data_IF_250348289114
#
_entry.id   IF_250348289114
#
_cell.length_a   1.000
_cell.length_b   1.000
_cell.length_c   1.000
_cell.angle_alpha   90.00
_cell.angle_beta   90.00
_cell.angle_gamma   90.00
#
_symmetry.space_group_name_H-M   'P 1'
#
loop_
_entity.id
_entity.type
_entity.pdbx_description
1 polymer ?
2 non-polymer ?
3 non-polymer ?
4 water ?
#
# COMPACT_ATOMS: atom_id res chain seq x y z
N UNK A 22 5.38 -13.20 21.99
CA UNK A 22 4.66 -13.61 20.75
C UNK A 22 5.17 -14.95 20.22
N UNK A 23 4.30 -15.69 19.49
CA UNK A 23 4.75 -16.88 18.74
C UNK A 23 5.58 -16.53 17.50
N UNK A 24 6.17 -17.53 16.84
CA UNK A 24 6.86 -17.35 15.55
C UNK A 24 5.89 -16.67 14.60
N UNK A 25 6.40 -15.90 13.61
CA UNK A 25 5.55 -15.17 12.62
C UNK A 25 4.48 -16.06 11.99
N UNK A 26 4.87 -17.20 11.45
CA UNK A 26 3.92 -18.10 10.78
C UNK A 26 2.84 -18.62 11.74
N UNK A 27 3.22 -18.98 12.96
CA UNK A 27 2.25 -19.44 13.97
C UNK A 27 1.26 -18.31 14.33
N UNK A 28 1.79 -17.07 14.43
CA UNK A 28 0.91 -15.93 14.74
C UNK A 28 -0.06 -15.70 13.58
N UNK A 29 0.43 -15.80 12.34
CA UNK A 29 -0.45 -15.63 11.15
C UNK A 29 -1.62 -16.64 11.22
N UNK A 30 -1.29 -17.89 11.55
CA UNK A 30 -2.34 -18.94 11.66
C UNK A 30 -3.33 -18.58 12.75
N UNK A 31 -2.85 -18.14 13.92
CA UNK A 31 -3.70 -17.72 15.04
C UNK A 31 -4.61 -16.55 14.62
N UNK A 32 -4.07 -15.61 13.84
CA UNK A 32 -4.94 -14.55 13.30
C UNK A 32 -6.10 -15.04 12.38
N UNK A 33 -5.84 -16.00 11.48
CA UNK A 33 -6.95 -16.58 10.69
C UNK A 33 -7.97 -17.27 11.59
N UNK A 34 -7.46 -18.08 12.51
CA UNK A 34 -8.36 -18.74 13.48
C UNK A 34 -9.25 -17.74 14.25
N UNK A 35 -8.65 -16.66 14.74
CA UNK A 35 -9.40 -15.72 15.57
C UNK A 35 -10.35 -14.84 14.74
N UNK A 36 -9.94 -14.54 13.52
CA UNK A 36 -10.74 -13.68 12.65
C UNK A 36 -11.74 -14.44 11.79
N UNK A 37 -11.56 -15.76 11.66
CA UNK A 37 -12.33 -16.53 10.67
C UNK A 37 -12.17 -15.96 9.24
N UNK A 38 -11.02 -15.36 8.97
CA UNK A 38 -10.73 -14.85 7.62
C UNK A 38 -9.40 -15.31 7.08
N UNK A 39 -9.12 -14.97 5.80
CA UNK A 39 -7.85 -15.32 5.13
C UNK A 39 -6.89 -14.20 5.40
N UNK A 40 -5.65 -14.56 5.76
CA UNK A 40 -4.56 -13.62 5.87
C UNK A 40 -3.59 -13.92 4.73
N UNK A 41 -2.98 -12.90 4.12
CA UNK A 41 -1.95 -13.10 3.08
C UNK A 41 -0.79 -12.25 3.56
N UNK A 42 0.41 -12.80 3.47
CA UNK A 42 1.56 -12.13 4.07
C UNK A 42 2.85 -12.44 3.34
N UNK A 43 3.67 -11.40 3.09
CA UNK A 43 5.04 -11.63 2.78
C UNK A 43 5.98 -10.69 3.55
N UNK A 44 7.16 -11.21 3.85
CA UNK A 44 8.20 -10.44 4.50
C UNK A 44 9.39 -10.62 3.55
N UNK A 45 9.98 -9.54 3.10
CA UNK A 45 10.98 -9.59 2.07
C UNK A 45 12.10 -8.59 2.38
N UNK A 46 13.37 -8.98 2.19
CA UNK A 46 14.47 -8.03 2.34
C UNK A 46 14.34 -7.00 1.26
N UNK A 47 14.36 -5.74 1.64
CA UNK A 47 14.18 -4.70 0.65
C UNK A 47 15.35 -4.60 -0.35
N UNK A 48 16.57 -4.69 0.17
CA UNK A 48 17.74 -4.59 -0.70
C UNK A 48 17.83 -5.73 -1.73
N UNK A 49 17.57 -6.97 -1.33
CA UNK A 49 17.85 -8.10 -2.26
C UNK A 49 16.61 -8.82 -2.83
N UNK A 50 15.46 -8.66 -2.16
CA UNK A 50 14.26 -9.45 -2.52
C UNK A 50 14.18 -10.85 -1.89
N UNK A 51 15.11 -11.17 -0.99
CA UNK A 51 15.01 -12.45 -0.31
C UNK A 51 13.64 -12.57 0.36
N UNK A 52 12.90 -13.62 0.04
CA UNK A 52 11.63 -13.87 0.79
C UNK A 52 11.93 -14.64 2.10
N UNK A 53 11.52 -14.07 3.24
CA UNK A 53 11.68 -14.68 4.55
C UNK A 53 10.43 -15.40 5.02
N UNK A 54 9.27 -14.76 4.90
CA UNK A 54 8.01 -15.41 5.33
C UNK A 54 7.04 -15.21 4.20
N UNK A 55 6.29 -16.27 3.85
CA UNK A 55 5.30 -16.19 2.78
C UNK A 55 4.12 -17.02 3.25
N UNK A 56 2.94 -16.43 3.34
CA UNK A 56 1.75 -17.19 3.70
C UNK A 56 0.64 -16.74 2.81
N UNK A 57 0.04 -17.69 2.09
CA UNK A 57 -0.94 -17.43 1.02
C UNK A 57 -0.44 -16.31 0.11
N UNK A 58 0.84 -16.38 -0.22
CA UNK A 58 1.44 -15.28 -0.94
C UNK A 58 1.10 -15.19 -2.44
N UNK A 59 0.49 -16.24 -2.96
CA UNK A 59 0.04 -16.31 -4.34
C UNK A 59 -1.47 -16.27 -4.43
N UNK A 60 -2.13 -15.98 -3.29
CA UNK A 60 -3.58 -15.86 -3.33
C UNK A 60 -3.96 -14.39 -3.50
N UNK A 61 -5.13 -14.14 -4.10
CA UNK A 61 -5.57 -12.76 -4.33
C UNK A 61 -6.24 -12.08 -3.14
N UNK A 62 -5.92 -10.81 -2.93
CA UNK A 62 -6.54 -9.98 -1.90
C UNK A 62 -6.84 -8.62 -2.52
N UNK A 63 -7.96 -8.00 -2.13
CA UNK A 63 -8.20 -6.60 -2.58
C UNK A 63 -7.07 -5.66 -2.05
N UNK A 64 -6.54 -4.83 -2.94
CA UNK A 64 -5.48 -3.87 -2.58
C UNK A 64 -6.01 -2.77 -1.68
N UNK A 65 -7.25 -2.37 -1.96
CA UNK A 65 -7.84 -1.20 -1.30
C UNK A 65 -6.92 0.00 -1.48
N UNK A 66 -6.62 0.76 -0.39
CA UNK A 66 -5.89 2.03 -0.59
C UNK A 66 -4.42 1.79 -0.84
N UNK A 67 -3.98 0.55 -0.64
CA UNK A 67 -2.56 0.22 -0.92
C UNK A 67 -2.17 0.45 -2.38
N UNK A 68 -3.16 0.47 -3.30
CA UNK A 68 -2.90 0.62 -4.68
C UNK A 68 -2.31 2.01 -4.94
N UNK A 69 -2.57 2.97 -4.07
CA UNK A 69 -2.09 4.36 -4.27
C UNK A 69 -0.57 4.49 -4.29
N UNK A 70 0.14 3.58 -3.68
CA UNK A 70 1.63 3.61 -3.76
C UNK A 70 2.05 3.25 -5.21
N UNK A 71 1.35 2.30 -5.81
CA UNK A 71 1.65 1.87 -7.18
C UNK A 71 1.26 2.99 -8.15
N UNK A 72 0.08 3.54 -7.96
CA UNK A 72 -0.39 4.72 -8.65
C UNK A 72 0.66 5.81 -8.75
N UNK A 73 1.17 6.27 -7.61
CA UNK A 73 2.22 7.27 -7.57
C UNK A 73 3.57 6.84 -8.19
N UNK A 74 3.86 5.52 -8.16
CA UNK A 74 5.02 4.98 -8.89
C UNK A 74 4.81 5.22 -10.40
N UNK A 75 3.61 5.00 -10.90
CA UNK A 75 3.30 5.27 -12.33
C UNK A 75 3.38 6.79 -12.65
N UNK A 76 2.88 7.63 -11.75
CA UNK A 76 3.10 9.08 -11.86
C UNK A 76 4.56 9.47 -11.95
N UNK A 77 5.37 8.96 -11.03
CA UNK A 77 6.77 9.28 -11.04
C UNK A 77 7.44 8.78 -12.32
N UNK A 78 7.02 7.64 -12.86
CA UNK A 78 7.63 7.14 -14.09
C UNK A 78 7.37 8.14 -15.18
N UNK A 79 6.18 8.75 -15.19
CA UNK A 79 5.84 9.77 -16.19
C UNK A 79 6.66 11.05 -16.01
N UNK A 80 6.91 11.44 -14.76
CA UNK A 80 7.79 12.59 -14.48
C UNK A 80 9.24 12.33 -14.97
N UNK A 81 9.74 11.12 -14.74
CA UNK A 81 11.10 10.72 -15.18
C UNK A 81 11.23 10.77 -16.71
N UNK A 82 10.15 10.41 -17.41
CA UNK A 82 10.08 10.40 -18.87
C UNK A 82 9.84 11.80 -19.52
N UNK A 83 9.60 12.85 -18.69
CA UNK A 83 9.31 14.22 -19.16
C UNK A 83 7.86 14.41 -19.61
N UNK A 84 7.00 13.48 -19.21
CA UNK A 84 5.60 13.47 -19.60
C UNK A 84 4.68 14.04 -18.53
N UNK A 85 5.25 14.35 -17.36
CA UNK A 85 4.50 14.85 -16.19
C UNK A 85 5.46 15.73 -15.37
N UNK A 86 4.94 16.71 -14.61
CA UNK A 86 5.77 17.40 -13.59
C UNK A 86 5.05 17.34 -12.27
N UNK A 87 5.81 17.16 -11.19
CA UNK A 87 5.16 17.07 -9.87
C UNK A 87 4.64 18.47 -9.58
N UNK A 88 5.21 19.48 -10.28
CA UNK A 88 4.79 20.90 -10.06
C UNK A 88 3.46 21.24 -10.70
N UNK A 89 3.03 20.45 -11.69
CA UNK A 89 1.95 20.85 -12.51
C UNK A 89 0.66 20.95 -11.69
N UNK A 90 -0.02 22.09 -11.79
CA UNK A 90 -1.20 22.31 -10.96
C UNK A 90 -2.43 21.75 -11.65
N UNK A 91 -3.25 20.98 -10.94
CA UNK A 91 -4.45 20.38 -11.49
C UNK A 91 -5.63 21.08 -10.85
N UNK A 92 -6.57 21.54 -11.69
CA UNK A 92 -7.80 22.18 -11.19
C UNK A 92 -8.98 21.28 -11.42
N UNK A 93 -9.87 21.24 -10.44
CA UNK A 93 -10.96 20.26 -10.50
C UNK A 93 -12.21 20.89 -9.90
N UNK A 94 -13.34 20.21 -10.04
CA UNK A 94 -14.61 20.75 -9.62
C UNK A 94 -15.22 19.92 -8.52
N UNK A 95 -16.16 20.50 -7.80
CA UNK A 95 -16.76 19.82 -6.69
C UNK A 95 -17.42 18.51 -7.10
N UNK A 96 -17.98 18.51 -8.31
CA UNK A 96 -18.61 17.30 -8.90
C UNK A 96 -17.59 16.16 -9.15
N UNK A 97 -16.29 16.47 -9.08
CA UNK A 97 -15.23 15.46 -9.28
C UNK A 97 -14.93 14.72 -8.01
N UNK A 98 -15.40 15.27 -6.89
CA UNK A 98 -15.09 14.70 -5.61
C UNK A 98 -15.88 13.45 -5.31
N UNK A 99 -15.17 12.43 -4.82
CA UNK A 99 -15.80 11.23 -4.29
C UNK A 99 -15.65 11.18 -2.78
N UNK A 100 -16.27 10.17 -2.17
CA UNK A 100 -16.23 10.02 -0.75
C UNK A 100 -14.81 10.06 -0.19
N UNK A 101 -14.60 10.96 0.79
CA UNK A 101 -13.40 11.14 1.60
C UNK A 101 -12.29 11.87 0.87
N UNK A 102 -12.35 13.19 0.98
CA UNK A 102 -11.49 14.12 0.24
C UNK A 102 -10.96 15.21 1.19
N UNK A 103 -10.27 14.78 2.29
CA UNK A 103 -9.94 15.71 3.41
C UNK A 103 -9.03 16.84 2.96
N UNK A 104 -8.16 16.58 1.99
CA UNK A 104 -7.24 17.62 1.45
C UNK A 104 -7.84 18.22 0.19
N UNK A 105 -8.26 17.39 -0.75
CA UNK A 105 -8.71 17.88 -2.04
C UNK A 105 -9.97 18.77 -1.93
N UNK A 106 -10.81 18.52 -0.94
CA UNK A 106 -12.04 19.35 -0.88
C UNK A 106 -11.68 20.78 -0.45
N UNK A 107 -10.45 20.99 0.03
CA UNK A 107 -10.03 22.32 0.50
C UNK A 107 -9.45 23.17 -0.64
N UNK A 108 -9.33 22.60 -1.85
CA UNK A 108 -8.63 23.31 -2.96
C UNK A 108 -9.45 23.34 -4.23
N UNK A 109 -10.76 23.49 -4.07
CA UNK A 109 -11.62 23.73 -5.21
C UNK A 109 -11.26 25.03 -5.93
N UNK A 110 -10.82 26.04 -5.17
CA UNK A 110 -10.52 27.33 -5.82
C UNK A 110 -9.13 27.36 -6.46
N UNK A 111 -8.14 26.77 -5.80
CA UNK A 111 -6.74 26.97 -6.22
C UNK A 111 -6.05 25.75 -6.80
N UNK A 112 -6.69 24.60 -6.75
CA UNK A 112 -6.09 23.37 -7.28
C UNK A 112 -5.01 22.79 -6.39
N UNK A 113 -4.44 21.70 -6.89
CA UNK A 113 -3.35 20.99 -6.25
C UNK A 113 -2.36 20.55 -7.28
N UNK A 114 -1.08 20.57 -6.91
CA UNK A 114 -0.04 20.09 -7.83
C UNK A 114 -0.13 18.56 -7.87
N UNK A 115 0.40 17.96 -8.93
CA UNK A 115 0.50 16.50 -9.04
C UNK A 115 1.21 15.91 -7.79
N UNK A 116 2.34 16.51 -7.40
CA UNK A 116 3.05 16.09 -6.25
C UNK A 116 2.21 16.17 -4.98
N UNK A 117 1.49 17.28 -4.82
CA UNK A 117 0.56 17.43 -3.71
C UNK A 117 -0.54 16.37 -3.74
N UNK A 118 -1.04 16.04 -4.94
CA UNK A 118 -2.06 14.99 -5.02
C UNK A 118 -1.53 13.62 -4.56
N UNK A 119 -0.30 13.29 -4.94
CA UNK A 119 0.30 12.07 -4.44
C UNK A 119 0.51 12.10 -2.92
N UNK A 120 0.99 13.21 -2.36
CA UNK A 120 1.09 13.34 -0.88
C UNK A 120 -0.31 13.10 -0.24
N UNK A 121 -1.33 13.73 -0.81
CA UNK A 121 -2.69 13.61 -0.28
C UNK A 121 -3.20 12.20 -0.38
N UNK A 122 -3.06 11.59 -1.55
CA UNK A 122 -3.42 10.13 -1.69
C UNK A 122 -2.70 9.21 -0.72
N UNK A 123 -1.37 9.33 -0.63
CA UNK A 123 -0.61 8.32 0.13
C UNK A 123 -0.66 8.62 1.63
N UNK A 124 -0.47 9.89 2.01
CA UNK A 124 -0.37 10.25 3.41
C UNK A 124 -1.69 10.52 4.13
N UNK A 125 -2.74 10.90 3.39
CA UNK A 125 -4.05 11.15 4.02
C UNK A 125 -5.15 10.26 3.50
N UNK A 126 -4.80 9.41 2.56
CA UNK A 126 -5.79 8.47 1.95
C UNK A 126 -6.90 9.25 1.25
N UNK A 127 -6.53 10.35 0.63
CA UNK A 127 -7.55 11.20 -0.07
C UNK A 127 -8.02 10.52 -1.36
N UNK A 128 -9.31 10.18 -1.46
CA UNK A 128 -9.82 9.40 -2.60
C UNK A 128 -9.99 10.16 -3.87
N UNK A 129 -10.37 11.43 -3.74
CA UNK A 129 -10.46 12.27 -4.93
C UNK A 129 -9.06 12.56 -5.47
N UNK A 130 -8.10 12.82 -4.58
CA UNK A 130 -6.70 12.93 -5.08
C UNK A 130 -6.24 11.69 -5.85
N UNK A 131 -6.58 10.52 -5.32
CA UNK A 131 -6.26 9.26 -6.04
C UNK A 131 -6.95 9.16 -7.39
N UNK A 132 -8.24 9.51 -7.48
CA UNK A 132 -8.90 9.44 -8.77
C UNK A 132 -8.34 10.48 -9.74
N UNK A 133 -8.00 11.68 -9.23
CA UNK A 133 -7.40 12.68 -10.12
C UNK A 133 -6.09 12.13 -10.72
N UNK A 134 -5.24 11.56 -9.87
CA UNK A 134 -4.02 10.89 -10.34
C UNK A 134 -4.26 9.75 -11.34
N UNK A 135 -5.30 8.97 -11.07
CA UNK A 135 -5.62 7.79 -11.86
C UNK A 135 -5.95 8.22 -13.29
N UNK A 136 -6.64 9.36 -13.41
CA UNK A 136 -6.96 9.93 -14.70
C UNK A 136 -5.67 10.29 -15.47
N UNK A 137 -4.66 10.80 -14.77
CA UNK A 137 -3.42 11.16 -15.47
C UNK A 137 -2.64 10.00 -16.07
N UNK A 138 -2.84 8.79 -15.56
CA UNK A 138 -2.06 7.62 -15.96
C UNK A 138 -2.86 6.70 -16.87
N UNK A 139 -4.04 7.14 -17.29
CA UNK A 139 -4.91 6.33 -18.15
C UNK A 139 -5.95 5.42 -17.46
N UNK A 140 -6.30 5.76 -16.23
CA UNK A 140 -7.29 5.04 -15.47
C UNK A 140 -6.80 3.69 -14.97
N UNK A 141 -7.71 2.90 -14.43
CA UNK A 141 -7.42 1.53 -14.00
C UNK A 141 -6.69 0.72 -15.10
N UNK A 142 -7.14 0.82 -16.35
CA UNK A 142 -6.48 0.09 -17.45
C UNK A 142 -5.03 0.54 -17.62
N UNK A 143 -4.83 1.85 -17.60
CA UNK A 143 -3.48 2.44 -17.71
C UNK A 143 -2.54 2.04 -16.60
N UNK A 144 -3.08 1.90 -15.37
CA UNK A 144 -2.20 1.57 -14.27
C UNK A 144 -1.86 0.08 -14.37
N UNK A 145 -2.84 -0.73 -14.76
CA UNK A 145 -2.63 -2.17 -15.01
C UNK A 145 -1.59 -2.37 -16.12
N UNK A 146 -1.64 -1.56 -17.15
CA UNK A 146 -0.68 -1.59 -18.26
C UNK A 146 0.71 -1.25 -17.74
N UNK A 147 0.79 -0.21 -16.90
CA UNK A 147 2.08 0.09 -16.24
C UNK A 147 2.60 -1.10 -15.41
N UNK A 148 1.74 -1.72 -14.61
CA UNK A 148 2.14 -2.90 -13.83
C UNK A 148 2.72 -3.97 -14.77
N UNK A 149 2.02 -4.26 -15.90
CA UNK A 149 2.52 -5.25 -16.88
C UNK A 149 3.91 -4.84 -17.40
N UNK A 150 4.11 -3.55 -17.63
CA UNK A 150 5.42 -3.07 -18.11
C UNK A 150 6.57 -3.20 -17.13
N UNK A 151 6.28 -3.18 -15.84
CA UNK A 151 7.34 -3.47 -14.85
C UNK A 151 7.42 -4.97 -14.51
N UNK A 152 6.69 -5.83 -15.25
CA UNK A 152 6.79 -7.26 -15.01
C UNK A 152 5.91 -7.84 -13.89
N UNK A 153 4.93 -7.06 -13.45
CA UNK A 153 3.90 -7.60 -12.56
C UNK A 153 2.74 -8.06 -13.42
N UNK A 154 2.57 -9.38 -13.53
CA UNK A 154 1.57 -9.96 -14.41
C UNK A 154 0.34 -10.42 -13.66
N UNK A 155 0.23 -10.01 -12.40
CA UNK A 155 -0.86 -10.47 -11.56
C UNK A 155 -1.74 -9.31 -11.05
N UNK A 156 -1.11 -8.27 -10.51
CA UNK A 156 -1.88 -7.21 -9.84
C UNK A 156 -2.74 -6.52 -10.91
N UNK A 157 -3.97 -6.15 -10.56
CA UNK A 157 -4.85 -5.44 -11.51
C UNK A 157 -5.71 -4.40 -10.80
N UNK A 158 -5.81 -3.21 -11.44
CA UNK A 158 -6.83 -2.26 -11.07
C UNK A 158 -7.88 -2.22 -12.15
N UNK A 159 -9.14 -2.28 -11.71
CA UNK A 159 -10.29 -2.30 -12.58
C UNK A 159 -11.26 -1.14 -12.37
N UNK A 160 -11.28 -0.60 -11.16
CA UNK A 160 -12.24 0.43 -10.77
C UNK A 160 -11.58 1.61 -10.09
N UNK A 161 -12.39 2.62 -9.85
CA UNK A 161 -11.95 3.91 -9.33
C UNK A 161 -12.32 3.94 -7.87
N UNK A 162 -11.83 4.96 -7.16
CA UNK A 162 -12.28 5.19 -5.77
C UNK A 162 -13.77 5.60 -5.79
N UNK A 163 -14.63 5.09 -4.87
CA UNK A 163 -14.34 4.17 -3.80
C UNK A 163 -14.85 2.77 -4.11
N UNK A 164 -15.35 2.52 -5.33
CA UNK A 164 -15.81 1.16 -5.70
C UNK A 164 -14.73 0.09 -5.59
N UNK A 165 -13.44 0.47 -5.69
CA UNK A 165 -12.37 -0.52 -5.73
C UNK A 165 -12.19 -1.21 -4.36
N UNK A 166 -12.82 -0.64 -3.32
CA UNK A 166 -12.81 -1.25 -1.99
C UNK A 166 -13.94 -2.27 -1.72
N UNK A 167 -14.71 -2.62 -2.74
CA UNK A 167 -15.92 -3.44 -2.49
C UNK A 167 -15.66 -4.86 -1.97
N UNK A 168 -14.51 -5.43 -2.35
CA UNK A 168 -14.05 -6.74 -1.79
C UNK A 168 -15.16 -7.81 -1.83
N UNK A 169 -15.82 -7.97 -2.97
CA UNK A 169 -16.77 -9.09 -3.12
C UNK A 169 -16.01 -10.39 -3.05
N UNK A 170 -16.60 -11.40 -2.38
CA UNK A 170 -15.90 -12.66 -2.29
C UNK A 170 -15.71 -13.25 -3.68
N UNK A 171 -14.48 -13.69 -3.96
CA UNK A 171 -14.14 -14.35 -5.24
C UNK A 171 -13.97 -13.48 -6.47
N UNK A 172 -14.08 -12.16 -6.27
CA UNK A 172 -14.02 -11.17 -7.34
C UNK A 172 -12.55 -10.75 -7.54
N UNK A 173 -12.03 -10.97 -8.75
CA UNK A 173 -10.65 -10.70 -9.07
C UNK A 173 -10.37 -9.22 -9.30
N UNK A 174 -11.42 -8.40 -9.35
CA UNK A 174 -11.19 -6.98 -9.66
C UNK A 174 -10.40 -6.30 -8.54
N UNK A 175 -9.48 -5.42 -8.92
CA UNK A 175 -8.78 -4.61 -7.88
C UNK A 175 -7.96 -5.40 -6.88
N UNK A 176 -7.29 -6.46 -7.33
CA UNK A 176 -6.57 -7.36 -6.42
C UNK A 176 -5.11 -7.38 -6.74
N UNK A 177 -4.35 -7.81 -5.74
CA UNK A 177 -2.96 -8.15 -5.90
C UNK A 177 -2.76 -9.50 -5.20
N UNK A 178 -1.52 -9.96 -5.12
CA UNK A 178 -1.20 -11.05 -4.25
C UNK A 178 -0.10 -10.49 -3.37
N UNK A 179 0.09 -11.06 -2.17
CA UNK A 179 1.20 -10.54 -1.34
C UNK A 179 2.56 -10.61 -2.10
N UNK A 180 2.86 -11.76 -2.73
CA UNK A 180 4.15 -11.86 -3.43
C UNK A 180 4.28 -10.79 -4.53
N UNK A 181 3.18 -10.57 -5.27
CA UNK A 181 3.21 -9.62 -6.40
C UNK A 181 3.37 -8.18 -5.94
N UNK A 182 2.66 -7.82 -4.87
CA UNK A 182 2.77 -6.51 -4.31
C UNK A 182 4.14 -6.22 -3.73
N UNK A 183 4.71 -7.18 -2.98
CA UNK A 183 6.07 -7.01 -2.45
C UNK A 183 7.09 -6.83 -3.57
N UNK A 184 6.98 -7.66 -4.63
CA UNK A 184 7.95 -7.54 -5.72
C UNK A 184 7.82 -6.19 -6.42
N UNK A 185 6.58 -5.73 -6.58
CA UNK A 185 6.35 -4.46 -7.30
C UNK A 185 6.83 -3.27 -6.48
N UNK A 186 6.56 -3.26 -5.18
CA UNK A 186 7.05 -2.21 -4.30
C UNK A 186 8.57 -2.16 -4.33
N UNK A 187 9.20 -3.35 -4.18
CA UNK A 187 10.64 -3.44 -4.29
C UNK A 187 11.16 -2.85 -5.61
N UNK A 188 10.50 -3.18 -6.71
CA UNK A 188 10.91 -2.66 -8.01
C UNK A 188 10.80 -1.12 -8.06
N UNK A 189 9.70 -0.58 -7.52
CA UNK A 189 9.49 0.87 -7.60
C UNK A 189 10.48 1.62 -6.72
N UNK A 190 10.83 1.03 -5.56
CA UNK A 190 11.63 1.74 -4.59
C UNK A 190 13.15 1.59 -4.86
N UNK A 191 13.54 0.51 -5.54
CA UNK A 191 14.99 0.15 -5.52
C UNK A 191 15.59 -0.30 -6.84
N UNK A 192 14.79 -0.62 -7.85
CA UNK A 192 15.35 -1.32 -9.07
C UNK A 192 15.95 -0.40 -10.09
N UNK A 193 15.90 0.92 -9.85
CA UNK A 193 16.37 1.90 -10.81
C UNK A 193 15.52 1.95 -12.09
N UNK A 194 14.28 1.43 -12.01
CA UNK A 194 13.29 1.70 -13.01
C UNK A 194 12.86 3.18 -12.89
N UNK A 195 12.71 3.66 -11.65
CA UNK A 195 12.49 5.10 -11.41
C UNK A 195 13.84 5.74 -11.16
N UNK A 196 13.96 7.03 -11.49
CA UNK A 196 15.18 7.80 -11.22
C UNK A 196 15.48 7.83 -9.72
N UNK A 197 16.69 8.25 -9.31
CA UNK A 197 17.03 8.33 -7.92
C UNK A 197 16.08 9.25 -7.18
N UNK A 198 15.83 10.44 -7.72
CA UNK A 198 14.94 11.39 -7.02
C UNK A 198 13.52 10.82 -6.86
N UNK A 199 13.02 10.15 -7.90
CA UNK A 199 11.70 9.54 -7.81
C UNK A 199 11.59 8.39 -6.75
N UNK A 200 12.63 7.55 -6.69
CA UNK A 200 12.62 6.47 -5.67
C UNK A 200 12.61 7.12 -4.32
N UNK A 201 13.39 8.19 -4.18
CA UNK A 201 13.45 8.89 -2.91
C UNK A 201 12.11 9.55 -2.51
N UNK A 202 11.44 10.14 -3.49
CA UNK A 202 10.14 10.78 -3.29
C UNK A 202 9.09 9.75 -2.89
N UNK A 203 9.05 8.61 -3.60
CA UNK A 203 8.06 7.54 -3.23
C UNK A 203 8.18 7.01 -1.80
N UNK A 204 9.43 6.82 -1.39
CA UNK A 204 9.78 6.44 -0.06
C UNK A 204 9.31 7.51 0.91
N UNK A 205 9.62 8.79 0.63
CA UNK A 205 9.28 9.82 1.60
C UNK A 205 7.72 9.95 1.80
N UNK A 206 6.95 9.73 0.73
CA UNK A 206 5.50 9.78 0.87
C UNK A 206 5.01 8.69 1.81
N UNK A 207 5.58 7.49 1.68
CA UNK A 207 5.28 6.40 2.64
C UNK A 207 5.72 6.67 4.06
N UNK A 208 6.93 7.26 4.23
CA UNK A 208 7.36 7.70 5.54
C UNK A 208 6.38 8.70 6.20
N UNK A 209 5.81 9.57 5.38
CA UNK A 209 4.99 10.68 5.86
C UNK A 209 3.53 10.35 6.12
N UNK A 210 3.11 9.08 6.10
CA UNK A 210 1.71 8.76 6.39
C UNK A 210 1.23 9.52 7.65
N UNK A 211 0.06 10.16 7.60
CA UNK A 211 -0.38 11.02 8.72
C UNK A 211 -1.25 10.35 9.74
N UNK A 212 -1.64 9.13 9.40
CA UNK A 212 -2.63 8.46 10.19
C UNK A 212 -2.07 7.21 10.88
N UNK A 213 -1.87 6.13 10.10
CA UNK A 213 -1.37 4.91 10.73
C UNK A 213 0.09 5.05 11.15
N UNK A 214 0.92 5.74 10.35
CA UNK A 214 2.33 5.86 10.65
C UNK A 214 2.63 6.33 12.07
N UNK A 215 2.10 7.49 12.48
CA UNK A 215 2.43 7.97 13.84
C UNK A 215 1.93 7.05 14.98
N UNK A 216 0.77 6.45 14.79
CA UNK A 216 0.28 5.51 15.78
C UNK A 216 1.19 4.31 15.86
N UNK A 217 1.57 3.74 14.70
CA UNK A 217 2.50 2.64 14.73
C UNK A 217 3.84 3.01 15.44
N UNK A 218 4.41 4.17 15.16
CA UNK A 218 5.64 4.56 15.87
C UNK A 218 5.47 4.55 17.37
N UNK A 219 4.31 5.05 17.81
CA UNK A 219 3.98 5.15 19.21
C UNK A 219 3.97 3.79 19.93
N UNK A 220 3.78 2.69 19.19
CA UNK A 220 3.86 1.35 19.79
C UNK A 220 5.07 0.52 19.33
N UNK A 221 5.91 1.06 18.47
CA UNK A 221 7.11 0.32 18.04
C UNK A 221 8.24 0.53 19.07
N UNK A 222 9.06 -0.51 19.36
CA UNK A 222 10.20 -0.24 20.27
C UNK A 222 11.11 0.79 19.62
N UNK A 223 11.89 1.50 20.44
CA UNK A 223 12.85 2.43 19.88
C UNK A 223 13.80 1.75 18.87
N UNK A 224 14.17 2.51 17.84
CA UNK A 224 15.08 2.07 16.83
C UNK A 224 14.41 1.42 15.63
N UNK A 225 13.11 1.14 15.71
CA UNK A 225 12.40 0.58 14.53
C UNK A 225 11.86 1.63 13.55
N UNK A 226 12.36 1.53 12.32
CA UNK A 226 11.89 2.28 11.15
C UNK A 226 10.50 1.83 10.70
N UNK A 227 9.63 2.80 10.43
CA UNK A 227 8.38 2.51 9.69
C UNK A 227 8.03 3.52 8.59
N UNK A 228 7.66 3.00 7.42
CA UNK A 228 6.99 3.69 6.34
C UNK A 228 5.85 2.76 5.90
N UNK A 229 4.72 3.31 5.46
CA UNK A 229 3.57 2.41 5.23
C UNK A 229 2.47 3.04 4.44
N UNK A 230 1.62 2.18 3.87
CA UNK A 230 0.31 2.67 3.37
C UNK A 230 -0.69 1.60 3.77
N UNK A 231 -1.78 2.04 4.40
CA UNK A 231 -2.80 1.10 4.85
C UNK A 231 -4.02 1.20 3.93
N UNK A 232 -4.93 0.25 4.12
CA UNK A 232 -6.19 0.23 3.36
C UNK A 232 -7.25 -0.58 4.07
N UNK A 233 -8.50 -0.34 3.70
CA UNK A 233 -9.61 -1.10 4.26
C UNK A 233 -10.70 -1.21 3.21
N UNK A 234 -11.65 -2.08 3.49
CA UNK A 234 -12.60 -2.53 2.50
C UNK A 234 -13.78 -3.25 3.13
N UNK A 235 -14.69 -3.71 2.28
CA UNK A 235 -15.86 -4.38 2.81
C UNK A 235 -15.51 -5.82 3.21
N UNK A 236 -16.42 -6.40 3.98
CA UNK A 236 -16.27 -7.81 4.36
C UNK A 236 -15.00 -8.08 5.13
N UNK A 237 -14.59 -7.07 5.90
CA UNK A 237 -13.43 -7.18 6.74
C UNK A 237 -12.12 -6.92 6.05
N UNK A 238 -12.16 -6.54 4.77
CA UNK A 238 -10.87 -6.34 4.14
C UNK A 238 -10.02 -5.27 4.85
N UNK A 239 -8.73 -5.52 4.92
CA UNK A 239 -7.82 -4.64 5.67
C UNK A 239 -6.41 -4.98 5.23
N UNK A 240 -5.54 -3.99 5.08
CA UNK A 240 -4.17 -4.34 4.74
C UNK A 240 -3.20 -3.23 4.98
N UNK A 241 -1.91 -3.60 4.87
CA UNK A 241 -0.82 -2.64 5.00
C UNK A 241 0.35 -3.12 4.12
N UNK A 242 0.96 -2.17 3.45
CA UNK A 242 2.24 -2.39 2.80
C UNK A 242 3.22 -1.52 3.56
N UNK A 243 4.30 -2.09 4.04
CA UNK A 243 5.18 -1.32 4.90
C UNK A 243 6.65 -1.60 4.62
N UNK A 244 7.49 -0.65 5.07
CA UNK A 244 8.92 -0.90 5.22
C UNK A 244 9.22 -0.88 6.74
N UNK A 245 10.01 -1.84 7.20
CA UNK A 245 10.21 -2.05 8.64
C UNK A 245 11.64 -2.53 8.86
N UNK A 246 12.24 -2.06 9.94
CA UNK A 246 13.53 -2.65 10.32
C UNK A 246 14.08 -2.02 11.55
N UNK A 247 14.97 -2.76 12.24
CA UNK A 247 15.70 -2.22 13.38
C UNK A 247 16.82 -1.28 12.96
N UNK A 248 17.48 -0.66 13.94
CA UNK A 248 18.61 0.22 13.61
C UNK A 248 18.21 1.36 12.63
N UNK A 249 16.96 1.79 12.72
CA UNK A 249 16.45 2.92 11.97
C UNK A 249 16.62 2.82 10.43
N UNK A 250 16.51 1.58 9.94
CA UNK A 250 16.74 1.24 8.55
C UNK A 250 15.50 0.52 7.99
N UNK A 251 15.18 0.78 6.73
CA UNK A 251 14.09 0.13 6.02
C UNK A 251 14.62 -1.20 5.50
N UNK A 252 14.72 -2.18 6.41
CA UNK A 252 15.35 -3.42 6.01
C UNK A 252 14.43 -4.34 5.20
N UNK A 253 13.16 -4.38 5.57
CA UNK A 253 12.24 -5.34 4.96
C UNK A 253 10.96 -4.67 4.54
N UNK A 254 10.44 -5.19 3.43
CA UNK A 254 9.08 -4.94 2.97
C UNK A 254 8.19 -5.96 3.64
N UNK A 255 7.10 -5.47 4.27
CA UNK A 255 6.11 -6.39 4.89
C UNK A 255 4.76 -6.00 4.30
N UNK A 256 4.13 -7.00 3.70
CA UNK A 256 2.83 -6.85 3.11
C UNK A 256 1.87 -7.76 3.80
N UNK A 257 0.79 -7.22 4.34
CA UNK A 257 -0.23 -8.04 4.99
C UNK A 257 -1.59 -7.64 4.58
N UNK A 258 -2.38 -8.61 4.07
CA UNK A 258 -3.76 -8.38 3.69
C UNK A 258 -4.68 -9.32 4.50
N UNK A 259 -5.88 -8.82 4.81
CA UNK A 259 -6.96 -9.63 5.38
C UNK A 259 -8.16 -9.56 4.46
N UNK A 260 -8.88 -10.67 4.30
CA UNK A 260 -10.19 -10.60 3.69
C UNK A 260 -11.17 -11.59 4.29
N UNK A 261 -12.46 -11.36 4.01
CA UNK A 261 -13.55 -12.29 4.41
C UNK A 261 -13.58 -12.64 5.90
N UNK A 262 -13.53 -11.59 6.72
CA UNK A 262 -13.72 -11.76 8.14
C UNK A 262 -14.80 -10.79 8.60
N UNK A 263 -15.65 -11.23 9.57
CA UNK A 263 -16.69 -10.38 10.11
C UNK A 263 -16.20 -9.54 11.28
N UNK A 264 -14.90 -9.59 11.55
CA UNK A 264 -14.41 -8.95 12.75
C UNK A 264 -14.43 -7.39 12.71
N UNK A 265 -14.54 -6.78 13.89
CA UNK A 265 -14.43 -5.35 14.05
C UNK A 265 -13.07 -4.86 13.50
N UNK A 266 -13.09 -3.58 13.14
CA UNK A 266 -11.87 -2.90 12.70
C UNK A 266 -10.78 -2.97 13.77
N UNK A 267 -11.15 -2.75 15.04
CA UNK A 267 -10.14 -2.85 16.11
C UNK A 267 -9.48 -4.24 16.18
N UNK A 268 -10.27 -5.31 16.06
CA UNK A 268 -9.69 -6.66 16.04
C UNK A 268 -8.81 -6.98 14.83
N UNK A 269 -9.19 -6.50 13.66
CA UNK A 269 -8.35 -6.66 12.46
C UNK A 269 -7.05 -5.88 12.70
N UNK A 270 -7.15 -4.65 13.19
CA UNK A 270 -5.91 -3.90 13.55
C UNK A 270 -5.03 -4.64 14.56
N UNK A 271 -5.65 -5.14 15.65
CA UNK A 271 -4.87 -5.89 16.66
C UNK A 271 -4.16 -7.11 16.10
N UNK A 272 -4.81 -7.81 15.14
CA UNK A 272 -4.20 -9.01 14.57
C UNK A 272 -3.00 -8.67 13.71
N UNK A 273 -3.13 -7.61 12.91
CA UNK A 273 -2.02 -7.11 12.10
C UNK A 273 -0.88 -6.68 13.03
N UNK A 274 -1.21 -5.91 14.08
CA UNK A 274 -0.19 -5.50 15.08
C UNK A 274 0.49 -6.74 15.63
N UNK A 275 -0.31 -7.76 15.94
CA UNK A 275 0.17 -9.04 16.44
C UNK A 275 1.20 -9.73 15.54
N UNK A 276 0.93 -9.73 14.23
CA UNK A 276 1.88 -10.27 13.29
C UNK A 276 3.18 -9.45 13.34
N UNK A 277 3.07 -8.13 13.40
CA UNK A 277 4.23 -7.25 13.53
C UNK A 277 5.05 -7.60 14.80
N UNK A 278 4.35 -7.77 15.92
CA UNK A 278 5.00 -8.12 17.21
C UNK A 278 5.80 -9.41 17.04
N UNK A 279 5.20 -10.41 16.36
CA UNK A 279 5.87 -11.67 16.07
C UNK A 279 7.12 -11.44 15.23
N UNK A 280 7.05 -10.61 14.18
CA UNK A 280 8.24 -10.30 13.38
C UNK A 280 9.35 -9.63 14.19
N UNK A 281 8.96 -8.71 15.06
CA UNK A 281 9.93 -7.95 15.86
C UNK A 281 10.70 -8.81 16.88
N UNK A 282 9.96 -9.64 17.62
CA UNK A 282 10.53 -10.56 18.59
C UNK A 282 11.36 -11.68 17.97
N UNK A 283 11.18 -11.94 16.67
CA UNK A 283 11.83 -13.06 15.99
C UNK A 283 12.47 -12.58 14.72
N UNK A 284 13.17 -11.45 14.80
CA UNK A 284 13.66 -10.77 13.60
C UNK A 284 14.79 -11.48 12.82
N UNK A 285 15.72 -12.16 13.49
CA UNK A 285 16.91 -12.58 12.73
C UNK A 285 16.81 -13.97 12.13
N UNK A 286 15.95 -14.10 11.14
CA UNK A 286 15.77 -15.36 10.41
C UNK A 286 16.50 -15.32 9.07
#
# INVERSE_FOLDING_TARGET
MRYIRLCIISLLATLPLAVHASPQPLEQIKLSESQLSGRVGMIEMDLASGRTLTAWRADERFPMMSTFKVVLCGAVLARVDAGDEQLERKIHYRQQDLVDYSPVSEKHLADGMTVGELCAAAITMSDNSAANLLLATVGGPAGLTAFLRQIGDNVTRLDRWETELNEALPGDARDTTTPASMAATLRKLLTSQRLSARSQRQLLQWMVDDRVAGPLIRSVLPAGWFIADKTGAGERGARGIVALLGPNNKAERIVVIYLRDTPASMAERNQQIAGIGAALIEHWQR
#
